data_IF_641848212357
#
_entry.id   IF_641848212357
#
_cell.length_a   1.000
_cell.length_b   1.000
_cell.length_c   1.000
_cell.angle_alpha   90.00
_cell.angle_beta   90.00
_cell.angle_gamma   90.00
#
_symmetry.space_group_name_H-M   'P 1'
#
loop_
_entity.id
_entity.type
_entity.pdbx_description
1 polymer ?
#
# COMPACT_ATOMS: atom_id res chain seq x y z
N UNK A 1 -15.06 -29.95 -8.76
CA UNK A 1 -14.43 -28.64 -9.22
C UNK A 1 -13.57 -28.56 -8.30
N UNK A 2 -12.43 -28.60 -8.64
CA UNK A 2 -11.24 -27.78 -7.91
C UNK A 2 -11.17 -26.15 -7.85
N UNK A 3 -11.37 -25.59 -6.95
CA UNK A 3 -11.31 -23.93 -7.29
C UNK A 3 -10.02 -23.98 -7.43
N UNK A 4 -9.26 -22.65 -8.61
CA UNK A 4 -7.88 -22.65 -9.18
C UNK A 4 -7.66 -21.60 -7.90
N UNK A 5 -6.68 -21.54 -7.30
CA UNK A 5 -5.93 -21.00 -6.55
C UNK A 5 -5.76 -19.45 -7.56
N UNK A 6 -5.97 -18.19 -7.02
CA UNK A 6 -5.84 -17.09 -7.71
C UNK A 6 -4.12 -17.10 -7.61
N UNK A 7 -3.89 -16.63 -9.17
CA UNK A 7 -1.89 -16.62 -8.95
C UNK A 7 -1.83 -15.70 -8.99
N UNK A 8 -0.70 -15.77 -7.56
CA UNK A 8 -0.14 -14.36 -7.64
C UNK A 8 0.56 -13.34 -8.96
N UNK A 9 0.03 -12.39 -8.49
CA UNK A 9 0.62 -11.14 -10.15
C UNK A 9 2.09 -10.90 -10.51
N UNK A 10 2.64 -11.26 -9.11
CA UNK A 10 4.52 -11.10 -8.63
C UNK A 10 5.51 -12.14 -9.09
N UNK A 11 6.32 -12.28 -9.97
CA UNK A 11 6.85 -13.37 -10.49
C UNK A 11 8.36 -12.88 -9.57
N UNK A 12 8.51 -14.01 -8.87
CA UNK A 12 10.07 -13.96 -8.35
C UNK A 12 11.39 -13.85 -8.89
N UNK A 13 11.92 -12.84 -8.67
CA UNK A 13 13.30 -12.54 -8.80
C UNK A 13 14.32 -13.47 -8.28
N UNK A 14 14.87 -14.62 -9.17
CA UNK A 14 15.68 -15.97 -8.58
C UNK A 14 17.84 -15.39 -7.88
N UNK A 15 17.12 -14.28 -7.97
CA UNK A 15 19.08 -13.69 -7.39
C UNK A 15 19.14 -12.38 -6.94
N UNK A 16 18.23 -11.48 -6.64
CA UNK A 16 18.26 -10.40 -6.08
C UNK A 16 18.53 -10.59 -4.22
N UNK A 17 19.79 -9.71 -3.63
CA UNK A 17 19.48 -10.06 -2.17
C UNK A 17 18.44 -9.82 -1.73
N UNK A 18 18.23 -10.76 -1.11
CA UNK A 18 16.88 -10.40 0.38
C UNK A 18 17.12 -9.26 1.27
N UNK A 19 16.07 -8.85 1.07
CA UNK A 19 16.16 -7.63 2.41
C UNK A 19 15.87 -8.67 3.86
N UNK A 20 15.77 -8.56 5.00
CA UNK A 20 15.64 -9.43 6.09
C UNK A 20 13.82 -8.82 6.37
N UNK A 21 13.31 -9.76 7.14
CA UNK A 21 11.76 -9.21 7.18
C UNK A 21 11.94 -8.85 8.65
N UNK A 22 11.85 -7.68 8.56
CA UNK A 22 11.82 -6.88 10.06
C UNK A 22 10.43 -6.29 10.93
N UNK A 23 9.57 -6.69 10.06
CA UNK A 23 8.04 -6.42 10.17
C UNK A 23 7.84 -7.71 11.64
N UNK A 24 8.22 -8.85 11.00
CA UNK A 24 7.81 -10.24 11.62
C UNK A 24 6.31 -10.49 12.07
N UNK A 25 5.57 -9.88 11.06
CA UNK A 25 4.12 -9.81 11.38
C UNK A 25 3.70 -8.66 12.57
N UNK A 26 4.83 -8.01 12.88
CA UNK A 26 4.20 -6.77 14.29
C UNK A 26 3.69 -5.69 13.22
N UNK A 27 2.39 -5.56 13.12
CA UNK A 27 2.38 -4.01 11.94
C UNK A 27 1.68 -3.51 12.87
N UNK A 28 1.88 -3.36 14.23
CA UNK A 28 2.08 -1.79 14.63
C UNK A 28 2.55 -0.71 14.77
N UNK A 29 2.55 0.46 15.30
CA UNK A 29 3.56 1.32 15.06
C UNK A 29 2.82 2.32 15.91
N UNK A 30 4.03 3.24 16.50
CA UNK A 30 3.27 4.12 18.29
C UNK A 30 3.54 5.49 16.86
N UNK A 31 3.95 6.06 15.98
CA UNK A 31 3.44 6.96 15.36
C UNK A 31 3.61 6.84 13.77
N UNK A 32 2.83 7.93 13.45
CA UNK A 32 3.12 8.15 12.25
C UNK A 32 4.32 8.12 11.40
N UNK A 33 4.35 7.06 10.12
CA UNK A 33 5.74 7.22 9.20
C UNK A 33 6.90 6.28 9.52
N UNK A 34 7.14 5.76 11.06
CA UNK A 34 7.73 4.45 11.35
C UNK A 34 7.29 3.21 10.51
N UNK A 35 6.34 2.38 9.82
CA UNK A 35 6.24 1.50 9.32
C UNK A 35 5.01 1.33 8.18
N UNK A 36 5.86 1.22 6.78
CA UNK A 36 4.75 1.50 5.63
C UNK A 36 4.63 0.25 5.04
N UNK A 37 3.78 -0.44 4.88
CA UNK A 37 3.37 -1.33 4.15
C UNK A 37 3.09 -1.57 2.59
N UNK A 38 3.97 -2.03 1.57
CA UNK A 38 3.73 -1.64 0.09
C UNK A 38 3.21 -3.21 -0.72
N UNK A 39 2.17 -3.02 -1.48
CA UNK A 39 1.67 -4.25 -2.30
C UNK A 39 1.23 -3.40 -3.47
N UNK A 40 0.13 -4.30 -4.63
CA UNK A 40 0.12 -4.07 -5.35
C UNK A 40 -1.16 -5.09 -5.84
N UNK A 41 -1.80 -4.15 -6.87
CA UNK A 41 -3.21 -5.18 -7.34
C UNK A 41 -3.48 -4.95 -8.91
N UNK A 42 -4.07 -5.94 -9.38
CA UNK A 42 -5.05 -5.68 -10.73
C UNK A 42 -6.63 -5.51 -10.57
N UNK A 43 -6.67 -4.27 -11.47
CA UNK A 43 -7.92 -4.15 -12.06
C UNK A 43 -8.37 -4.44 -13.27
N UNK A 44 -9.50 -5.25 -13.72
CA UNK A 44 -9.93 -4.85 -15.24
C UNK A 44 -10.57 -3.81 -15.26
N UNK A 45 -10.68 -3.23 -16.64
CA UNK A 45 -11.60 -2.41 -16.96
C UNK A 45 -11.79 -2.49 -18.27
N UNK A 46 -13.06 -1.77 -18.72
CA UNK A 46 -13.18 -2.26 -20.65
C UNK A 46 -12.69 -1.80 -21.17
N UNK A 47 -11.37 -1.17 -21.05
CA UNK A 47 -10.23 -1.14 -22.14
C UNK A 47 -9.13 -1.64 -21.65
N UNK A 48 -8.66 -2.27 -21.02
CA UNK A 48 -7.90 -3.32 -20.59
C UNK A 48 -7.65 -3.41 -19.13
N UNK A 49 -6.38 -3.31 -18.52
CA UNK A 49 -5.58 -3.52 -17.09
C UNK A 49 -5.59 -1.97 -16.49
N UNK A 50 -6.17 -2.16 -15.52
CA UNK A 50 -5.43 -0.71 -14.44
C UNK A 50 -4.41 -1.91 -13.36
N UNK A 51 -3.34 -0.77 -12.60
CA UNK A 51 -2.93 -1.48 -11.86
C UNK A 51 -2.61 -0.44 -10.88
N UNK A 52 -2.80 -0.98 -9.57
CA UNK A 52 -2.18 0.19 -8.25
C UNK A 52 -1.89 -0.20 -7.26
N UNK A 53 -0.27 0.45 -7.57
CA UNK A 53 0.25 0.30 -6.23
C UNK A 53 -0.01 1.00 -4.92
N UNK A 54 0.21 0.60 -3.74
CA UNK A 54 -0.38 1.85 -2.97
C UNK A 54 0.65 1.43 -1.34
N UNK A 55 0.42 2.60 -0.46
CA UNK A 55 1.30 2.56 0.98
C UNK A 55 0.45 2.70 2.05
N UNK A 56 0.66 1.86 2.94
CA UNK A 56 0.13 1.85 3.88
C UNK A 56 0.74 2.41 5.33
N UNK A 57 0.14 2.96 6.06
CA UNK A 57 0.86 3.54 7.18
C UNK A 57 0.57 2.38 8.56
N UNK A 58 1.00 1.98 8.88
CA UNK A 58 0.97 1.09 9.92
C UNK A 58 0.32 1.33 11.37
N UNK A 59 0.38 2.47 11.74
CA UNK A 59 -0.36 3.28 13.16
C UNK A 59 -1.73 3.59 12.63
N UNK A 60 -1.62 4.18 11.93
CA UNK A 60 -3.51 4.59 11.50
C UNK A 60 -4.15 3.79 10.37
N UNK A 61 -3.57 3.15 9.36
CA UNK A 61 -4.32 2.54 7.99
C UNK A 61 -4.36 3.41 7.12
N UNK A 62 -3.80 4.38 6.98
CA UNK A 62 -4.24 5.04 6.52
C UNK A 62 -3.01 4.81 5.11
N UNK A 63 -3.83 5.27 3.94
CA UNK A 63 -2.82 4.98 2.77
C UNK A 63 -2.47 6.43 1.97
N UNK A 64 -0.78 6.16 2.26
CA UNK A 64 -0.28 7.36 2.44
C UNK A 64 0.54 7.88 1.21
N UNK A 65 0.32 6.90 -0.13
CA UNK A 65 0.64 7.11 -1.01
C UNK A 65 0.29 6.03 -2.43
N UNK A 66 0.01 6.65 -3.29
CA UNK A 66 -0.58 5.05 -4.46
C UNK A 66 0.05 5.87 -5.96
N UNK A 67 0.00 4.99 -6.54
CA UNK A 67 0.00 5.38 -7.68
C UNK A 67 -0.96 4.33 -9.14
N UNK A 68 -1.14 4.52 -10.36
CA UNK A 68 -2.07 3.80 -11.09
C UNK A 68 -1.51 3.59 -12.18
N UNK A 69 -1.07 2.47 -12.74
CA UNK A 69 -0.69 2.76 -14.49
C UNK A 69 -1.15 1.39 -15.20
N UNK A 70 -0.86 1.33 -16.66
CA UNK A 70 -1.79 0.46 -17.95
C UNK A 70 -0.34 -1.38 -17.27
N UNK A 71 0.78 -0.70 -16.70
CA UNK A 71 1.47 -1.76 -16.42
C UNK A 71 2.12 -1.96 -14.91
N UNK A 72 2.70 -3.31 -15.14
CA UNK A 72 2.76 -3.57 -13.53
C UNK A 72 4.50 -3.33 -13.50
N UNK A 73 5.09 -2.49 -14.07
CA UNK A 73 6.83 -2.20 -13.80
C UNK A 73 7.01 -1.88 -12.34
N UNK A 74 8.66 -1.69 -11.50
CA UNK A 74 8.94 -0.99 -10.68
C UNK A 74 9.10 0.56 -10.79
N UNK A 75 8.36 0.76 -12.11
CA UNK A 75 8.02 2.69 -11.81
C UNK A 75 6.69 2.89 -11.17
N UNK A 76 6.07 1.58 -11.11
CA UNK A 76 4.53 1.59 -10.24
C UNK A 76 4.70 1.90 -8.64
N UNK A 77 5.71 0.97 -8.41
CA UNK A 77 6.26 1.40 -7.39
C UNK A 77 6.40 2.19 -6.92
N UNK A 78 7.88 3.11 -7.23
CA UNK A 78 8.33 3.86 -7.41
C UNK A 78 7.76 5.25 -7.12
N UNK A 79 6.76 5.44 -8.50
CA UNK A 79 5.83 6.17 -8.33
C UNK A 79 5.14 6.62 -7.08
N UNK A 80 4.70 5.63 -6.51
CA UNK A 80 3.66 5.17 -5.04
C UNK A 80 4.59 5.67 -3.97
N UNK A 81 5.49 5.33 -3.77
CA UNK A 81 7.07 5.83 -3.09
C UNK A 81 7.18 7.17 -2.73
N UNK A 82 7.35 7.80 -4.04
CA UNK A 82 7.43 9.07 -4.02
C UNK A 82 6.26 9.78 -3.98
N UNK A 83 4.82 9.26 -4.12
CA UNK A 83 3.55 10.26 -3.59
C UNK A 83 3.46 10.11 -2.01
N UNK A 84 3.69 9.20 -1.39
CA UNK A 84 3.55 8.95 -0.16
C UNK A 84 4.84 9.78 0.28
N UNK A 85 6.28 9.62 0.26
CA UNK A 85 7.10 10.86 1.08
C UNK A 85 7.16 12.17 0.60
N UNK A 86 6.74 12.39 -0.63
CA UNK A 86 5.86 14.08 -0.92
C UNK A 86 4.93 14.38 -0.12
N UNK A 87 4.25 13.88 0.45
CA UNK A 87 2.93 14.42 0.84
C UNK A 87 2.66 13.97 2.80
N UNK A 88 4.16 12.90 3.22
CA UNK A 88 3.92 12.62 4.62
C UNK A 88 5.30 12.92 4.92
N UNK A 89 5.49 13.45 5.90
CA UNK A 89 7.14 12.92 6.73
C UNK A 89 7.16 11.30 7.73
N UNK A 90 8.17 10.88 7.54
CA UNK A 90 8.68 9.79 7.79
C UNK A 90 9.61 9.91 9.02
N UNK A 91 9.57 8.44 9.45
CA UNK A 91 11.07 9.05 10.55
C UNK A 91 11.87 8.43 10.11
N UNK A 92 13.31 8.95 11.03
CA UNK A 92 14.50 7.64 10.93
C UNK A 92 13.95 6.67 11.36
N UNK A 93 14.92 5.64 10.25
CA UNK A 93 14.72 4.08 10.26
C UNK A 93 13.43 3.58 9.91
N UNK A 94 12.66 4.61 9.45
CA UNK A 94 11.14 4.02 8.54
C UNK A 94 11.61 2.61 7.93
N UNK A 95 10.63 1.12 8.01
CA UNK A 95 10.37 0.68 7.80
C UNK A 95 9.84 0.27 6.71
N UNK A 96 9.92 0.12 5.29
CA UNK A 96 9.55 -0.30 4.38
C UNK A 96 9.21 -1.52 3.96
N UNK A 97 8.02 -2.33 3.94
CA UNK A 97 7.86 -3.83 3.96
C UNK A 97 6.80 -4.05 2.82
N UNK A 98 7.31 -4.89 2.09
CA UNK A 98 6.93 -5.64 0.74
C UNK A 98 7.02 -6.84 0.55
N UNK A 99 6.46 -8.10 -0.27
CA UNK A 99 6.32 -9.12 -0.73
C UNK A 99 7.83 -8.61 -1.52
N UNK A 100 7.70 -9.97 -2.10
CA UNK A 100 9.07 -10.44 -2.76
C UNK A 100 9.32 -10.30 -4.35
N UNK A 101 8.06 -9.59 -4.67
CA UNK A 101 7.89 -9.24 -6.08
C UNK A 101 8.78 -8.62 -6.82
N UNK A 102 9.36 -9.32 -8.25
CA UNK A 102 10.15 -8.34 -9.12
C UNK A 102 10.17 -6.86 -9.12
N UNK A 103 9.05 -6.10 -9.02
CA UNK A 103 8.99 -4.73 -8.99
C UNK A 103 9.70 -4.62 -7.65
N UNK A 104 9.46 -4.65 -6.51
CA UNK A 104 10.09 -4.72 -5.29
C UNK A 104 11.93 -4.92 -5.18
N UNK A 105 12.33 -5.75 -5.38
CA UNK A 105 13.03 -6.22 -5.80
C UNK A 105 14.40 -5.44 -6.92
N UNK A 106 14.06 -4.89 -7.66
CA UNK A 106 14.30 -4.38 -8.84
C UNK A 106 15.62 -2.85 -8.72
N UNK A 107 16.56 -2.49 -9.24
CA UNK A 107 17.50 -2.43 -9.46
C UNK A 107 16.86 -0.31 -8.87
N UNK A 108 16.10 -0.68 -9.89
CA UNK A 108 15.05 0.76 -9.93
C UNK A 108 14.62 1.23 -8.10
N UNK A 109 13.90 0.43 -8.06
CA UNK A 109 13.43 0.78 -6.22
C UNK A 109 14.21 0.38 -5.46
N UNK A 110 15.21 -0.35 -5.40
CA UNK A 110 16.58 -0.54 -4.24
C UNK A 110 16.77 1.14 -4.51
N UNK A 111 17.60 1.33 -5.31
CA UNK A 111 18.09 2.87 -5.45
C UNK A 111 17.51 3.92 -5.17
N UNK A 112 15.76 3.98 -5.49
CA UNK A 112 15.19 4.85 -5.29
C UNK A 112 15.07 4.95 -3.42
N UNK A 113 15.26 3.51 -2.99
CA UNK A 113 14.96 3.44 -1.40
C UNK A 113 16.30 4.16 -0.64
N UNK A 114 17.41 3.85 -1.43
CA UNK A 114 19.02 3.81 -0.85
C UNK A 114 19.23 5.54 -0.85
N UNK A 115 18.32 6.56 -2.16
CA UNK A 115 18.68 7.45 -2.20
C UNK A 115 18.16 8.40 -1.19
N UNK A 116 16.92 7.53 -0.21
CA UNK A 116 16.41 8.63 0.96
C UNK A 116 16.74 8.61 2.12
N UNK A 117 17.92 7.43 2.28
CA UNK A 117 18.86 7.39 3.21
C UNK A 117 18.44 6.70 4.59
N UNK A 118 17.04 7.15 5.06
CA UNK A 118 16.44 6.81 6.22
C UNK A 118 15.11 5.79 6.14
N UNK A 119 15.06 5.09 4.89
CA UNK A 119 14.49 4.12 4.51
C UNK A 119 15.29 2.77 4.51
N UNK A 120 14.38 1.52 5.30
CA UNK A 120 15.05 0.02 5.66
C UNK A 120 14.08 -0.42 5.11
N UNK A 121 14.69 -1.30 3.61
CA UNK A 121 13.96 -2.11 2.90
C UNK A 121 13.71 -3.29 4.38
N UNK A 122 11.90 -4.13 4.07
CA UNK A 122 11.54 -5.04 4.95
C UNK A 122 11.25 -6.03 3.45
N UNK A 123 11.23 -7.32 3.78
CA UNK A 123 10.43 -8.19 3.13
C UNK A 123 10.08 -9.24 3.62
N UNK A 124 8.73 -9.56 3.48
CA UNK A 124 8.56 -10.88 4.19
C UNK A 124 8.70 -11.99 3.67
N UNK A 125 8.16 -13.01 4.54
CA UNK A 125 8.68 -14.53 4.11
C UNK A 125 7.95 -15.29 2.74
N UNK A 126 8.68 -15.82 2.16
CA UNK A 126 8.45 -16.11 0.48
C UNK A 126 7.11 -17.41 1.26
N UNK A 127 6.51 -17.41 0.52
CA UNK A 127 5.03 -18.18 0.48
C UNK A 127 4.41 -18.40 1.87
N UNK A 128 4.23 -16.53 2.48
CA UNK A 128 3.65 -16.55 3.33
C UNK A 128 3.06 -15.08 3.27
N UNK A 129 1.21 -15.82 2.73
CA UNK A 129 0.45 -14.75 2.62
C UNK A 129 0.42 -13.48 3.79
N UNK A 130 0.06 -14.03 4.98
CA UNK A 130 -0.05 -13.58 6.49
C UNK A 130 1.43 -11.91 6.28
N UNK A 131 2.07 -11.98 5.71
CA UNK A 131 3.04 -11.04 6.07
C UNK A 131 2.86 -9.89 5.48
N UNK A 132 1.67 -9.95 4.48
CA UNK A 132 0.77 -8.41 4.15
C UNK A 132 -0.57 -8.42 4.54
N UNK A 133 -1.13 -8.98 5.04
CA UNK A 133 -2.57 -8.69 5.72
C UNK A 133 -3.19 -7.75 5.67
N UNK A 134 -2.79 -6.88 6.62
CA UNK A 134 -3.36 -5.32 6.45
C UNK A 134 -3.43 -5.14 4.80
N UNK A 135 -2.31 -5.09 3.83
CA UNK A 135 -2.52 -4.39 2.57
C UNK A 135 -3.50 -5.50 1.52
N UNK A 136 -4.04 -6.86 2.33
CA UNK A 136 -4.67 -7.72 1.96
C UNK A 136 -6.21 -7.36 1.81
N UNK A 137 -5.93 -6.90 3.20
CA UNK A 137 -7.48 -6.28 4.06
C UNK A 137 -8.30 -5.17 3.07
N UNK A 138 -6.62 -4.22 3.34
CA UNK A 138 -7.11 -2.97 2.26
C UNK A 138 -7.70 -3.28 0.87
N UNK A 139 -7.07 -3.87 0.00
CA UNK A 139 -7.31 -4.17 -1.58
C UNK A 139 -8.35 -5.28 -1.74
N UNK A 140 -8.83 -6.09 -0.41
CA UNK A 140 -10.49 -6.93 -0.80
C UNK A 140 -11.31 -5.88 -0.13
N UNK A 141 -11.01 -5.07 0.56
CA UNK A 141 -12.00 -3.84 0.52
C UNK A 141 -12.25 -2.66 -0.36
N UNK A 142 -11.15 -2.02 -0.83
CA UNK A 142 -11.52 -1.33 -1.95
C UNK A 142 -12.21 -2.35 -3.33
N UNK A 143 -11.69 -3.44 -3.57
CA UNK A 143 -12.14 -4.60 -4.50
C UNK A 143 -13.77 -4.30 -4.34
N UNK A 144 -14.20 -4.93 -3.20
CA UNK A 144 -15.70 -5.10 -2.83
C UNK A 144 -16.19 -3.88 -2.75
N UNK A 145 -16.21 -2.68 -1.91
CA UNK A 145 -16.84 -1.30 -2.47
C UNK A 145 -16.79 -0.22 -3.60
N UNK A 146 -15.64 -0.98 -3.95
CA UNK A 146 -15.91 0.30 -5.81
C UNK A 146 -15.46 -0.70 -6.73
N UNK A 147 -14.81 -1.45 -7.10
CA UNK A 147 -14.40 -2.20 -7.99
C UNK A 147 -15.57 -3.23 -8.26
N UNK A 148 -16.22 -4.38 -7.86
CA UNK A 148 -17.07 -5.22 -7.74
C UNK A 148 -18.59 -4.33 -7.76
N UNK A 149 -18.49 -3.38 -6.87
CA UNK A 149 -19.91 -2.36 -6.71
C UNK A 149 -20.54 -1.62 -7.58
N UNK A 150 -19.14 -1.05 -8.36
CA UNK A 150 -19.18 -0.72 -9.34
C UNK A 150 -19.17 -0.76 -10.63
N UNK A 151 -19.11 -2.22 -10.96
CA UNK A 151 -19.03 -2.92 -12.06
C UNK A 151 -17.95 -2.35 -12.63
N UNK A 152 -17.17 -2.02 -12.35
CA UNK A 152 -15.23 -1.47 -12.99
C UNK A 152 -14.70 -2.08 -13.92
N UNK A 153 -15.07 -3.29 -14.76
CA UNK A 153 -14.90 -4.16 -15.47
C UNK A 153 -15.29 -3.28 -17.17
N UNK A 154 -16.84 -2.84 -16.84
CA UNK A 154 -17.54 -2.40 -17.49
C UNK A 154 -17.23 -0.63 -17.95
N UNK A 155 -16.12 -0.45 -17.29
CA UNK A 155 -15.82 1.24 -17.45
C UNK A 155 -14.14 1.34 -17.75
N UNK A 156 -14.13 2.89 -18.43
CA UNK A 156 -12.93 3.12 -19.65
C UNK A 156 -11.95 3.28 -17.28
N UNK A 157 -10.79 2.79 -18.09
CA UNK A 157 -9.43 3.08 -16.86
C UNK A 157 -9.47 4.01 -16.40
N UNK A 158 -9.61 5.35 -17.16
CA UNK A 158 -10.09 6.71 -16.79
C UNK A 158 -10.74 7.12 -15.89
N UNK A 159 -11.96 6.33 -15.80
CA UNK A 159 -13.14 6.98 -14.89
C UNK A 159 -12.36 6.16 -13.56
N UNK A 160 -12.59 4.48 -13.99
CA UNK A 160 -11.73 3.59 -12.93
C UNK A 160 -10.62 4.52 -11.82
N UNK A 161 -9.88 5.20 -12.57
CA UNK A 161 -8.89 6.20 -12.00
C UNK A 161 -9.45 7.40 -10.34
N UNK A 162 -10.29 7.93 -11.05
CA UNK A 162 -11.06 9.19 -10.55
C UNK A 162 -11.74 8.51 -9.59
N UNK A 163 -12.29 7.36 -9.87
CA UNK A 163 -13.15 6.41 -8.50
C UNK A 163 -12.34 6.23 -7.66
N UNK A 164 -10.96 5.21 -7.76
CA UNK A 164 -10.35 5.01 -6.67
C UNK A 164 -9.79 6.38 -5.74
N UNK A 165 -9.09 6.97 -6.74
CA UNK A 165 -8.90 8.26 -6.43
C UNK A 165 -10.01 8.91 -5.49
N UNK A 166 -10.84 9.29 -6.04
CA UNK A 166 -12.23 9.41 -4.33
C UNK A 166 -12.02 8.94 -3.89
N UNK A 167 -12.51 7.39 -3.69
CA UNK A 167 -12.45 6.80 -2.58
C UNK A 167 -11.51 6.94 -1.60
N UNK A 168 -10.27 6.83 -1.85
CA UNK A 168 -9.23 7.04 -1.40
C UNK A 168 -9.19 8.21 0.00
N UNK A 169 -9.08 9.01 -1.14
CA UNK A 169 -8.48 10.37 -0.74
C UNK A 169 -10.28 11.03 0.45
N UNK A 170 -11.36 10.92 -0.22
CA UNK A 170 -12.01 11.69 0.78
C UNK A 170 -13.03 10.53 1.60
N UNK A 171 -12.89 9.04 1.12
CA UNK A 171 -14.27 8.09 2.04
C UNK A 171 -12.64 7.24 3.02
N UNK A 172 -12.18 6.39 2.10
CA UNK A 172 -11.35 5.61 3.36
C UNK A 172 -10.16 6.17 4.56
N UNK A 173 -9.80 7.36 3.74
CA UNK A 173 -8.47 7.68 4.60
C UNK A 173 -9.12 8.79 5.67
N UNK A 174 -10.58 9.69 5.38
CA UNK A 174 -11.10 10.50 6.24
C UNK A 174 -12.31 9.95 6.72
N UNK A 175 -13.07 9.01 6.38
CA UNK A 175 -14.43 8.88 6.83
C UNK A 175 -14.95 7.46 7.22
N UNK A 176 -14.51 6.88 6.50
CA UNK A 176 -14.46 5.18 6.47
C UNK A 176 -13.86 4.64 8.22
N UNK A 177 -14.50 3.80 8.95
CA UNK A 177 -14.45 3.48 9.84
C UNK A 177 -13.15 1.87 9.86
N UNK A 178 -12.03 2.81 10.82
CA UNK A 178 -11.18 1.35 10.74
C UNK A 178 -11.25 0.07 12.12
N UNK A 179 -11.60 -0.48 12.18
CA UNK A 179 -11.86 -1.71 13.08
C UNK A 179 -10.40 -2.13 13.87
N UNK A 180 -9.66 -1.40 12.96
CA UNK A 180 -8.34 -1.62 13.83
C UNK A 180 -7.22 -0.73 14.59
N UNK A 181 -8.12 0.92 14.42
CA UNK A 181 -8.07 1.86 15.71
C UNK A 181 -9.06 1.57 16.76
N UNK A 182 -8.28 2.50 17.70
CA UNK A 182 -9.42 2.80 19.06
C UNK A 182 -10.48 3.60 18.35
N UNK A 183 -11.72 3.47 19.24
CA UNK A 183 -13.05 4.18 18.92
C UNK A 183 -13.25 3.77 17.22
N UNK A 184 -12.48 2.43 16.71
CA UNK A 184 -12.86 2.57 15.20
C UNK A 184 -12.55 3.62 14.09
N UNK A 185 -12.28 4.92 14.76
CA UNK A 185 -11.63 5.73 14.04
C UNK A 185 -11.13 5.64 13.04
N UNK A 186 -11.59 6.68 11.53
CA UNK A 186 -10.82 6.73 10.61
C UNK A 186 -9.48 7.12 10.41
N UNK A 187 -8.45 6.66 9.13
CA UNK A 187 -7.37 6.56 9.58
C UNK A 187 -6.73 7.83 9.52
N UNK A 188 -7.23 8.91 9.20
CA UNK A 188 -7.08 10.53 9.27
C UNK A 188 -7.22 11.26 10.45
N UNK A 189 -8.15 10.90 11.05
CA UNK A 189 -8.53 11.18 11.96
C UNK A 189 -7.91 10.58 13.35
N UNK A 190 -7.50 9.34 13.43
CA UNK A 190 -6.60 8.49 14.39
C UNK A 190 -5.26 10.00 14.38
N UNK A 191 -5.14 9.96 13.54
CA UNK A 191 -3.52 10.59 12.93
C UNK A 191 -3.49 11.74 13.36
N UNK A 192 -4.63 12.71 13.14
CA UNK A 192 -4.69 14.13 13.61
C UNK A 192 -4.87 14.01 15.34
N UNK A 193 -5.92 13.03 15.99
CA UNK A 193 -5.54 12.98 17.01
C UNK A 193 -4.05 12.87 17.82
N UNK A 194 -3.69 12.47 17.35
CA UNK A 194 -2.19 11.78 17.82
C UNK A 194 -1.33 13.15 17.19
N UNK A 195 -1.43 13.89 16.57
CA UNK A 195 -0.49 15.53 16.36
C UNK A 195 -1.17 16.36 16.96
N UNK A 196 -2.14 16.07 17.38
CA UNK A 196 -2.81 17.81 18.31
C UNK A 196 -2.06 16.91 19.80
N UNK A 197 -2.13 15.51 20.28
CA UNK A 197 -1.90 15.12 21.80
C UNK A 197 0.00 15.35 21.84
N UNK A 198 0.46 15.65 20.47
CA UNK A 198 1.97 15.80 20.71
C UNK A 198 1.96 17.14 20.40
N UNK A 199 1.22 18.40 20.05
CA UNK A 199 1.25 19.47 19.79
C UNK A 199 1.87 20.30 18.53
N UNK A 200 1.49 19.03 17.76
CA UNK A 200 2.12 18.95 16.00
C UNK A 200 1.03 20.50 15.16
N UNK A 201 0.06 20.21 15.71
CA UNK A 201 -1.13 21.03 15.22
C UNK A 201 -1.62 21.74 16.29
N UNK A 202 -1.99 22.98 16.00
CA UNK A 202 -3.00 24.02 16.54
C UNK A 202 -4.63 23.69 16.63
#
# INVERSE_FOLDING_TARGET
MRKKRPHSLTKRAFRAPQSDDLVQRDFTATAPGMKYLSDMTQINCADGKLYLAALLDCFDGAIVGYAMHTHMRASLCCDALRDAISRYRYEQDMILHSDHGSQYTSREYRSLIAGYGAIRQSMGRTHCCFDNARMESFFATLKKEVVYRLHCASMPREQVRQLIFRWIETYYNRLRRNTANEGNLPPLVKRMHWAKSKGLVA
#
